data_IF_204698853257
#
_entry.id   IF_204698853257
#
_cell.length_a   1.000
_cell.length_b   1.000
_cell.length_c   1.000
_cell.angle_alpha   90.00
_cell.angle_beta   90.00
_cell.angle_gamma   90.00
#
_symmetry.space_group_name_H-M   'P 1'
#
loop_
_entity.id
_entity.type
_entity.pdbx_description
1 polymer ?
#
# COMPACT_ATOMS: atom_id res chain seq x y z
N UNK A 1 6.55 -21.50 -12.52
CA UNK A 1 5.44 -20.57 -12.18
C UNK A 1 5.78 -18.82 -11.74
N UNK A 2 6.28 -18.79 -10.78
CA UNK A 2 6.97 -17.58 -10.13
C UNK A 2 8.13 -16.85 -11.56
N UNK A 3 9.21 -17.91 -11.62
CA UNK A 3 10.43 -18.05 -12.86
C UNK A 3 9.69 -17.26 -13.98
N UNK A 4 8.50 -18.25 -14.55
CA UNK A 4 7.62 -17.84 -15.68
C UNK A 4 7.12 -16.44 -15.85
N UNK A 5 6.28 -16.29 -14.80
CA UNK A 5 5.93 -14.55 -14.72
C UNK A 5 7.20 -13.84 -14.71
N UNK A 6 8.27 -13.81 -14.11
CA UNK A 6 9.35 -12.70 -13.90
C UNK A 6 10.04 -12.85 -15.46
N UNK A 7 10.22 -13.97 -15.73
CA UNK A 7 10.78 -14.12 -17.52
C UNK A 7 9.78 -13.42 -18.48
N UNK A 8 8.36 -13.47 -18.11
CA UNK A 8 7.49 -13.26 -19.48
C UNK A 8 7.94 -11.60 -18.86
N UNK A 9 7.99 -11.48 -18.19
CA UNK A 9 7.71 -9.85 -17.61
C UNK A 9 9.31 -8.54 -17.21
N UNK A 10 9.91 -9.53 -17.73
CA UNK A 10 11.55 -9.24 -16.81
C UNK A 10 12.27 -9.87 -17.89
N UNK A 11 12.68 -11.01 -18.35
CA UNK A 11 13.23 -11.76 -19.23
C UNK A 11 12.87 -11.73 -20.62
N UNK A 12 13.00 -10.84 -21.45
CA UNK A 12 13.33 -11.13 -23.15
C UNK A 12 13.34 -9.54 -24.06
N UNK A 13 14.59 -9.73 -24.20
CA UNK A 13 15.13 -8.30 -25.43
C UNK A 13 15.13 -6.78 -24.75
N UNK A 14 16.21 -6.61 -24.95
CA UNK A 14 16.97 -5.24 -24.94
C UNK A 14 15.79 -3.92 -24.49
N UNK A 15 15.12 -3.74 -23.27
CA UNK A 15 13.94 -3.31 -22.84
C UNK A 15 14.14 -3.11 -21.47
N UNK A 16 15.40 -2.63 -20.74
CA UNK A 16 15.48 -2.46 -19.56
C UNK A 16 14.76 -0.37 -19.01
N UNK A 17 15.01 0.05 -20.26
CA UNK A 17 14.05 1.11 -20.77
C UNK A 17 12.56 1.25 -20.79
N UNK A 18 12.23 0.00 -21.25
CA UNK A 18 11.04 -0.34 -21.51
C UNK A 18 9.87 -1.35 -20.67
N UNK A 19 10.91 -2.32 -19.77
CA UNK A 19 9.85 -2.15 -18.53
C UNK A 19 10.01 -1.67 -17.57
N UNK A 20 10.77 -0.38 -17.49
CA UNK A 20 10.79 0.81 -16.30
C UNK A 20 9.91 1.65 -16.90
N UNK A 21 9.81 1.54 -18.44
CA UNK A 21 8.73 2.68 -18.93
C UNK A 21 7.05 1.97 -18.91
N UNK A 22 7.09 0.89 -19.12
CA UNK A 22 5.91 0.22 -19.02
C UNK A 22 5.27 -0.23 -17.23
N UNK A 23 6.21 -0.43 -16.50
CA UNK A 23 5.99 -0.24 -15.04
C UNK A 23 5.72 1.41 -14.83
N UNK A 24 6.40 2.57 -15.22
CA UNK A 24 5.83 3.83 -15.12
C UNK A 24 4.47 4.23 -15.62
N UNK A 25 3.95 3.05 -16.79
CA UNK A 25 2.63 3.56 -17.85
C UNK A 25 1.54 2.47 -17.30
N UNK A 26 1.63 1.80 -17.10
CA UNK A 26 0.73 0.69 -16.56
C UNK A 26 0.36 0.26 -15.23
N UNK A 27 0.54 1.58 -14.20
CA UNK A 27 -0.04 1.58 -13.01
C UNK A 27 -1.67 1.16 -12.42
N UNK A 28 -2.01 0.27 -13.31
CA UNK A 28 -3.43 -0.55 -13.21
C UNK A 28 -3.18 -1.28 -11.81
N UNK A 29 -3.18 0.04 -10.97
CA UNK A 29 -3.64 -1.26 -9.61
C UNK A 29 -2.83 -1.02 -7.95
N UNK A 30 -1.99 0.39 -8.19
CA UNK A 30 -0.60 0.70 -7.61
C UNK A 30 -1.34 2.10 -7.55
N UNK A 31 -2.14 2.48 -6.84
CA UNK A 31 -2.18 4.31 -6.46
C UNK A 31 -0.59 4.71 -6.32
N UNK A 32 -0.63 6.52 -6.54
CA UNK A 32 0.71 6.81 -6.16
C UNK A 32 0.88 6.41 -4.50
N UNK A 33 2.18 5.98 -4.16
CA UNK A 33 2.66 5.55 -2.40
C UNK A 33 2.77 6.74 -1.84
N UNK A 34 1.62 7.95 -1.96
CA UNK A 34 2.26 8.68 -0.99
C UNK A 34 1.07 9.17 -0.51
N UNK A 35 1.13 9.51 1.05
CA UNK A 35 -0.17 10.64 1.35
C UNK A 35 -0.50 11.69 0.52
N UNK A 36 -1.56 11.38 0.51
CA UNK A 36 -2.33 13.24 -0.15
C UNK A 36 -2.15 14.14 0.55
N UNK A 37 -2.18 15.37 0.03
CA UNK A 37 -1.90 16.71 0.63
C UNK A 37 -3.53 16.80 0.88
N UNK A 38 -3.68 17.32 2.32
CA UNK A 38 -5.20 18.59 2.40
C UNK A 38 -5.46 19.25 1.80
N UNK A 39 -6.54 19.36 1.23
CA UNK A 39 -7.55 20.66 0.64
C UNK A 39 -7.62 21.86 1.36
N UNK A 40 -7.83 22.78 0.73
CA UNK A 40 -7.20 23.98 1.82
C UNK A 40 -8.55 24.96 1.50
N UNK A 41 -9.85 24.20 1.48
CA UNK A 41 -11.24 24.87 1.52
C UNK A 41 -12.01 24.49 2.87
N UNK A 42 -10.96 24.05 3.86
CA UNK A 42 -11.60 23.22 5.01
C UNK A 42 -12.10 21.63 4.92
N UNK A 43 -12.97 21.27 5.76
CA UNK A 43 -13.15 20.11 5.93
C UNK A 43 -14.73 19.58 5.26
N UNK A 44 -14.63 18.82 4.76
CA UNK A 44 -13.27 17.47 5.00
C UNK A 44 -11.91 17.21 3.96
N UNK A 45 -11.32 17.45 4.46
CA UNK A 45 -9.86 17.99 4.16
C UNK A 45 -9.35 16.52 3.14
N UNK A 46 -9.78 15.31 3.60
CA UNK A 46 -10.05 14.40 2.31
C UNK A 46 -11.25 13.50 2.23
N UNK A 47 -11.80 13.47 0.77
CA UNK A 47 -12.24 12.30 0.03
C UNK A 47 -12.08 11.20 0.97
N UNK A 48 -13.33 10.50 1.01
CA UNK A 48 -13.84 9.34 0.79
C UNK A 48 -12.82 8.09 0.31
N UNK A 49 -12.42 8.13 -1.05
CA UNK A 49 -12.09 7.55 -1.72
C UNK A 49 -10.25 7.78 -1.06
N UNK A 50 -9.57 8.80 -0.82
CA UNK A 50 -8.63 8.91 -0.73
C UNK A 50 -8.22 8.55 0.63
N UNK A 51 -9.01 8.41 1.83
CA UNK A 51 -8.71 7.63 2.70
C UNK A 51 -9.25 6.44 2.91
N UNK A 52 -10.06 5.74 1.86
CA UNK A 52 -10.13 4.37 2.07
C UNK A 52 -8.50 3.79 1.09
N UNK A 53 -8.06 4.16 0.16
CA UNK A 53 -6.47 4.19 -0.53
C UNK A 53 -5.67 4.33 0.51
N UNK A 54 -5.65 5.03 1.39
CA UNK A 54 -4.88 5.69 2.59
C UNK A 54 -4.44 4.28 3.33
N UNK A 55 -5.86 4.10 3.95
CA UNK A 55 -6.24 3.11 4.47
C UNK A 55 -5.35 1.39 4.07
N UNK A 56 -5.38 1.23 2.91
CA UNK A 56 -5.10 -0.01 1.86
C UNK A 56 -3.64 -0.22 2.23
N UNK A 57 -3.23 1.46 1.67
CA UNK A 57 -1.66 1.35 1.31
C UNK A 57 -0.84 1.33 2.96
N UNK A 58 -1.52 1.96 3.79
CA UNK A 58 -1.06 1.21 5.20
C UNK A 58 -1.43 0.39 5.51
N UNK A 59 -2.33 -0.77 5.07
CA UNK A 59 -2.16 -2.05 5.18
C UNK A 59 -1.17 -2.85 4.43
N UNK A 60 -0.90 -2.51 3.60
CA UNK A 60 -0.09 -3.24 2.85
C UNK A 60 1.82 -2.79 3.08
N UNK A 61 1.64 -1.45 3.51
CA UNK A 61 3.00 -1.03 3.88
C UNK A 61 3.63 -2.01 5.54
N UNK A 62 2.24 -2.03 6.31
CA UNK A 62 2.52 -2.54 7.51
C UNK A 62 2.68 -4.28 6.78
N UNK A 63 1.79 -4.88 6.61
CA UNK A 63 2.25 -6.26 5.69
C UNK A 63 3.85 -6.53 4.91
N UNK A 64 4.33 -6.14 4.51
CA UNK A 64 5.25 -5.46 3.62
C UNK A 64 6.69 -5.44 5.40
N UNK A 65 6.26 -4.81 5.83
CA UNK A 65 7.48 -4.61 7.66
C UNK A 65 6.69 -5.92 8.76
N UNK A 66 6.28 -6.85 8.33
CA UNK A 66 5.27 -7.72 8.78
C UNK A 66 5.13 -7.74 10.53
N UNK A 67 4.07 -6.35 10.52
CA UNK A 67 3.34 -5.92 11.56
C UNK A 67 2.62 -7.24 11.76
N UNK A 68 2.04 -6.81 12.91
CA UNK A 68 0.67 -7.96 13.47
C UNK A 68 -0.25 -7.96 12.70
N UNK A 69 -0.56 -9.58 12.04
CA UNK A 69 -1.67 -9.82 11.29
C UNK A 69 -3.16 -9.65 11.64
N UNK A 70 -3.80 -8.83 13.07
CA UNK A 70 -4.73 -8.27 13.67
C UNK A 70 -4.69 -7.09 12.96
N UNK A 71 -3.30 -6.52 13.29
CA UNK A 71 -3.30 -4.83 13.46
C UNK A 71 -3.03 -4.56 11.59
N UNK A 72 -2.77 -5.34 10.80
CA UNK A 72 -2.48 -5.41 9.17
C UNK A 72 -4.06 -5.34 8.62
N UNK A 73 -4.89 -6.30 9.29
CA UNK A 73 -6.36 -6.64 8.93
C UNK A 73 -7.47 -5.44 9.12
N UNK A 74 -7.16 -4.56 10.44
CA UNK A 74 -7.53 -3.70 10.64
C UNK A 74 -7.65 -2.56 9.40
N UNK A 75 -6.79 -2.34 9.04
CA UNK A 75 -6.71 -1.24 7.86
C UNK A 75 -7.51 -2.19 6.75
N UNK A 76 -6.99 -3.54 5.98
CA UNK A 76 -8.11 -3.59 5.19
C UNK A 76 -9.22 -3.43 5.53
N UNK A 77 -9.75 -3.87 6.87
CA UNK A 77 -10.93 -3.65 7.12
C UNK A 77 -11.55 -2.79 6.99
N UNK A 78 -10.95 -2.11 7.46
CA UNK A 78 -11.44 0.28 7.47
C UNK A 78 -11.42 0.48 5.69
N UNK A 79 -10.42 0.05 4.84
CA UNK A 79 -10.35 0.49 3.64
C UNK A 79 -11.78 -0.11 3.15
N UNK A 80 -12.01 -1.07 3.10
CA UNK A 80 -13.10 -1.64 2.49
C UNK A 80 -14.94 -1.04 2.94
N UNK A 81 -14.53 -1.03 4.27
CA UNK A 81 -16.06 -0.45 4.94
C UNK A 81 -15.51 1.04 4.55
N UNK A 82 -14.75 1.74 4.61
CA UNK A 82 -15.16 3.13 3.90
C UNK A 82 -15.37 3.26 2.42
N UNK A 83 -14.25 2.25 1.68
CA UNK A 83 -15.20 2.36 0.53
C UNK A 83 -16.68 1.87 0.07
N UNK A 84 -16.83 1.59 0.75
CA UNK A 84 -18.45 0.73 0.59
C UNK A 84 -19.22 1.72 1.23
N UNK A 85 -18.75 2.84 1.80
CA UNK A 85 -20.27 4.41 2.65
C UNK A 85 -20.53 4.82 1.20
N UNK A 86 -22.01 4.88 1.42
CA UNK A 86 -23.03 5.86 0.57
C UNK A 86 -23.39 7.04 1.15
N UNK A 87 -23.39 7.06 2.40
CA UNK A 87 -23.83 8.04 2.49
C UNK A 87 -22.60 9.60 3.29
N UNK A 88 -23.15 10.88 3.28
CA UNK A 88 -22.09 11.85 3.27
C UNK A 88 -21.04 11.54 4.57
N UNK A 89 -20.26 11.73 3.88
CA UNK A 89 -18.51 10.61 4.58
C UNK A 89 -18.10 12.04 6.09
N UNK A 90 -18.11 13.32 5.41
CA UNK A 90 -17.51 14.34 6.43
C UNK A 90 -18.58 14.01 7.28
N UNK A 91 -20.01 14.04 7.01
CA UNK A 91 -20.66 14.01 8.19
C UNK A 91 -21.17 12.81 9.33
N UNK A 92 -20.42 11.88 8.81
CA UNK A 92 -20.32 10.61 9.64
C UNK A 92 -18.99 10.41 10.52
N UNK A 93 -18.05 11.17 9.94
CA UNK A 93 -16.83 11.67 10.97
C UNK A 93 -16.72 12.61 11.57
N UNK A 94 -17.60 13.89 11.51
CA UNK A 94 -18.04 15.10 12.15
C UNK A 94 -19.06 14.73 13.26
N UNK A 95 -19.78 13.87 13.62
CA UNK A 95 -20.66 13.49 13.96
C UNK A 95 -20.96 12.25 15.03
N UNK A 96 -19.08 11.39 14.55
CA UNK A 96 -18.42 10.25 15.70
C UNK A 96 -19.33 8.89 15.02
N UNK A 97 -20.29 8.87 13.97
CA UNK A 97 -20.90 7.75 13.97
C UNK A 97 -19.60 7.05 12.92
N UNK A 98 -18.12 7.45 13.11
CA UNK A 98 -17.93 6.59 11.94
C UNK A 98 -16.99 5.35 12.84
N UNK A 99 -17.32 5.52 14.52
CA UNK A 99 -16.83 4.15 15.32
C UNK A 99 -17.65 3.45 15.39
N UNK A 100 -19.22 3.32 14.97
CA UNK A 100 -20.00 2.65 14.52
C UNK A 100 -20.22 1.71 14.20
N UNK A 101 -19.07 1.48 12.58
CA UNK A 101 -18.89 0.87 11.17
C UNK A 101 -18.37 -0.04 11.79
N UNK A 102 -18.41 -0.88 11.39
CA UNK A 102 -17.48 -2.28 11.16
C UNK A 102 -16.69 -2.56 11.07
N UNK A 103 -15.04 -3.05 11.87
CA UNK A 103 -13.92 -2.61 11.17
C UNK A 103 -13.30 -1.25 11.48
N UNK A 104 -14.11 -0.55 12.20
CA UNK A 104 -13.48 0.93 12.75
C UNK A 104 -13.26 1.10 14.18
N UNK A 105 -12.07 0.69 15.11
CA UNK A 105 -11.70 0.62 16.10
C UNK A 105 -11.24 2.21 16.47
N UNK A 106 -11.36 2.44 17.79
CA UNK A 106 -10.71 3.91 18.84
C UNK A 106 -9.98 4.85 18.08
N UNK A 107 -8.66 3.79 17.66
CA UNK A 107 -6.99 4.18 17.23
C UNK A 107 -7.67 4.55 15.83
N UNK A 108 -7.86 3.47 14.75
CA UNK A 108 -8.60 3.46 13.34
C UNK A 108 -9.39 5.18 12.92
N UNK A 109 -10.46 4.77 14.29
CA UNK A 109 -11.45 5.83 13.84
C UNK A 109 -10.65 7.51 14.20
N UNK A 110 -9.85 7.51 15.37
CA UNK A 110 -8.82 8.80 15.62
C UNK A 110 -8.15 9.48 14.44
N UNK A 111 -7.38 8.61 13.86
CA UNK A 111 -6.34 8.85 12.67
C UNK A 111 -7.28 8.91 11.51
N UNK A 112 -8.46 9.06 11.32
CA UNK A 112 -9.23 8.97 9.95
C UNK A 112 -9.90 10.41 10.52
N UNK A 113 -10.72 10.43 11.80
CA UNK A 113 -11.13 11.99 12.04
C UNK A 113 -10.15 12.71 11.95
N UNK A 114 -8.98 12.89 12.63
CA UNK A 114 -8.14 14.11 12.37
C UNK A 114 -7.74 14.26 10.86
N UNK A 115 -7.30 13.43 10.10
CA UNK A 115 -7.08 13.27 8.69
C UNK A 115 -8.41 14.50 7.58
N UNK A 116 -9.28 13.80 8.02
CA UNK A 116 -10.40 14.45 7.68
C UNK A 116 -11.27 15.97 8.18
N UNK A 117 -11.03 15.98 8.98
CA UNK A 117 -11.77 17.12 10.28
C UNK A 117 -10.38 18.25 10.02
N UNK A 118 -9.23 17.64 10.52
CA UNK A 118 -7.66 18.72 10.91
C UNK A 118 -7.28 18.92 9.29
N UNK A 119 -6.92 17.77 8.43
CA UNK A 119 -6.10 17.75 7.31
C UNK A 119 -4.53 17.01 7.64
N UNK A 120 -4.23 16.37 8.60
CA UNK A 120 -3.21 15.90 9.06
C UNK A 120 -3.42 14.45 9.83
N UNK A 121 -2.89 13.35 8.46
CA UNK A 121 -2.57 11.98 8.82
C UNK A 121 -1.87 11.46 9.88
N UNK A 122 -1.67 10.68 10.19
CA UNK A 122 -1.40 10.18 11.80
C UNK A 122 0.40 9.87 11.61
N UNK A 123 0.92 10.63 12.93
CA UNK A 123 2.33 10.45 12.57
C UNK A 123 2.79 8.93 12.05
N UNK A 124 2.36 7.83 12.81
CA UNK A 124 3.00 6.00 12.68
C UNK A 124 2.48 5.85 10.49
N UNK A 125 1.60 6.70 10.36
CA UNK A 125 1.34 6.57 9.24
C UNK A 125 2.13 7.75 8.32
N UNK A 126 2.76 8.67 8.21
CA UNK A 126 3.96 9.28 7.61
C UNK A 126 5.00 8.77 7.81
N UNK A 127 4.94 8.24 9.20
CA UNK A 127 6.47 7.45 9.29
C UNK A 127 6.35 6.10 8.62
N UNK A 128 5.67 5.33 8.56
CA UNK A 128 5.50 3.99 7.85
C UNK A 128 5.57 4.40 6.22
N UNK A 129 5.07 5.86 5.81
CA UNK A 129 5.91 5.96 3.98
C UNK A 129 6.59 6.41 3.81
N UNK A 130 7.42 7.52 4.85
CA UNK A 130 8.64 7.71 4.48
C UNK A 130 9.81 7.05 4.48
N UNK A 131 9.77 5.70 6.10
CA UNK A 131 10.72 5.22 6.24
C UNK A 131 10.57 3.51 4.93
N UNK A 132 9.20 3.29 4.68
CA UNK A 132 9.46 1.87 3.79
C UNK A 132 10.53 1.85 2.33
N UNK A 133 11.52 1.30 2.14
CA UNK A 133 12.24 1.36 1.23
C UNK A 133 11.75 1.77 -0.13
N UNK A 134 11.83 2.59 -1.44
CA UNK A 134 11.30 2.70 -2.24
C UNK A 134 11.47 1.32 -3.14
N UNK A 135 12.99 0.32 -3.83
CA UNK A 135 12.88 -1.16 -3.88
C UNK A 135 11.88 -2.01 -3.71
N UNK A 136 11.11 -2.24 -2.21
CA UNK A 136 10.20 -2.42 -1.76
C UNK A 136 9.15 -2.47 -2.30
N UNK A 137 8.26 -0.41 -2.53
CA UNK A 137 7.44 -0.10 -2.82
C UNK A 137 7.03 -0.90 -4.10
N UNK A 138 8.55 -0.59 -5.57
CA UNK A 138 8.71 -1.05 -6.61
C UNK A 138 8.28 -2.16 -7.05
N UNK A 139 8.58 -3.38 -6.25
CA UNK A 139 8.33 -4.48 -6.09
C UNK A 139 6.69 -5.07 -6.01
N UNK A 140 6.12 -4.08 -5.44
CA UNK A 140 4.58 -4.33 -5.21
C UNK A 140 3.87 -3.66 -6.51
N UNK A 141 4.45 -3.36 -7.96
CA UNK A 141 4.43 -3.11 -8.86
C UNK A 141 4.01 -4.37 -9.59
N UNK A 142 4.94 -5.55 -9.57
CA UNK A 142 4.72 -6.44 -10.12
C UNK A 142 3.81 -7.48 -10.54
N UNK A 143 2.93 -8.27 -11.24
CA UNK A 143 1.88 -8.68 -10.80
C UNK A 143 1.99 -10.11 -10.00
N UNK A 144 1.36 -10.20 -9.61
CA UNK A 144 1.12 -11.34 -8.77
C UNK A 144 2.54 -11.39 -7.64
N UNK A 145 2.89 -10.64 -7.43
CA UNK A 145 3.97 -10.62 -6.02
C UNK A 145 3.47 -9.55 -4.83
N UNK A 146 2.76 -10.26 -4.00
CA UNK A 146 2.14 -9.79 -3.10
C UNK A 146 2.99 -8.89 -1.93
N UNK A 147 2.83 -8.47 -0.78
CA UNK A 147 3.68 -7.85 0.01
C UNK A 147 3.94 -9.31 1.05
N UNK A 148 3.64 -9.95 1.27
CA UNK A 148 3.96 -11.28 1.81
C UNK A 148 5.01 -11.71 1.42
N UNK A 149 5.22 -12.51 0.49
CA UNK A 149 6.29 -12.89 -0.68
C UNK A 149 7.68 -11.53 -0.67
N UNK A 150 7.58 -10.33 -1.11
CA UNK A 150 8.60 -9.87 -1.07
C UNK A 150 9.00 -9.56 0.77
N UNK A 151 8.13 -9.43 1.54
CA UNK A 151 8.49 -9.60 2.75
C UNK A 151 9.84 -10.96 3.25
N UNK A 152 8.89 -11.80 2.59
CA UNK A 152 10.18 -13.26 2.61
C UNK A 152 11.33 -13.08 1.89
N UNK A 153 11.21 -12.33 0.84
CA UNK A 153 12.31 -12.45 -0.04
C UNK A 153 13.39 -11.68 0.41
N UNK A 154 12.95 -10.54 0.96
CA UNK A 154 13.72 -9.41 1.69
C UNK A 154 14.14 -10.36 2.97
N UNK A 155 13.75 -11.04 4.09
CA UNK A 155 14.33 -11.58 4.68
C UNK A 155 15.07 -12.56 4.51
N UNK A 156 14.88 -13.14 3.81
CA UNK A 156 15.38 -14.93 3.45
C UNK A 156 17.05 -14.66 2.66
N UNK A 157 16.76 -13.43 1.30
CA UNK A 157 17.57 -13.18 0.43
C UNK A 157 18.12 -12.21 0.30
N UNK A 158 17.65 -10.81 1.44
CA UNK A 158 18.17 -9.82 1.42
C UNK A 158 17.74 -8.84 0.03
N UNK A 159 16.80 -9.17 -0.54
CA UNK A 159 16.48 -8.66 -1.82
C UNK A 159 15.61 -6.96 -1.31
N UNK A 160 16.38 -5.93 -1.83
CA UNK A 160 15.80 -5.13 -1.66
C UNK A 160 15.07 -3.80 -2.58
N UNK A 161 15.66 -4.47 -4.10
CA UNK A 161 15.02 -3.88 -5.31
C UNK A 161 15.13 -4.34 -6.59
N UNK A 162 14.04 -4.50 -7.44
CA UNK A 162 13.95 -4.93 -8.69
C UNK A 162 15.18 -5.55 -9.61
N UNK A 163 16.26 -5.37 -9.41
CA UNK A 163 17.32 -5.76 -9.72
C UNK A 163 17.82 -6.90 -9.10
N UNK A 164 18.03 -6.92 -8.22
CA UNK A 164 18.49 -7.78 -7.14
C UNK A 164 17.17 -9.10 -7.37
N UNK A 165 16.61 -8.73 -7.28
CA UNK A 165 14.93 -9.54 -7.44
C UNK A 165 15.40 -10.26 -8.73
N UNK A 166 15.74 -9.66 -9.59
CA UNK A 166 16.21 -10.40 -11.01
C UNK A 166 16.65 -11.11 -11.27
N UNK A 167 18.53 -10.84 -10.39
CA UNK A 167 19.57 -11.63 -10.13
C UNK A 167 18.95 -12.92 -9.95
N UNK A 168 18.34 -12.79 -8.26
CA UNK A 168 18.45 -14.23 -7.72
C UNK A 168 16.73 -15.03 -8.43
N UNK A 169 16.26 -14.43 -9.04
CA UNK A 169 15.38 -14.94 -9.77
C UNK A 169 15.78 -15.63 -11.10
N UNK A 170 17.19 -15.17 -11.88
CA UNK A 170 18.40 -16.07 -12.60
C UNK A 170 19.07 -16.73 -12.33
N UNK A 171 19.38 -16.83 -10.76
CA UNK A 171 20.20 -18.07 -9.75
C UNK A 171 19.85 -18.99 -9.10
N UNK A 172 18.04 -18.70 -9.55
CA UNK A 172 17.39 -20.11 -9.28
C UNK A 172 16.68 -19.96 -7.89
N UNK A 173 17.43 -19.17 -6.11
CA UNK A 173 17.53 -18.53 -5.25
C UNK A 173 15.94 -18.79 -4.34
N UNK A 174 15.11 -18.40 -5.74
CA UNK A 174 13.90 -18.20 -4.85
C UNK A 174 12.92 -19.57 -5.16
N UNK A 175 13.21 -20.24 -6.15
CA UNK A 175 12.51 -21.46 -6.07
C UNK A 175 13.01 -22.64 -4.72
N UNK A 176 13.71 -22.40 -3.96
CA UNK A 176 14.12 -22.95 -2.59
C UNK A 176 13.12 -22.15 -1.79
N UNK A 177 12.84 -21.53 -1.29
CA UNK A 177 12.15 -20.46 -1.01
C UNK A 177 10.29 -21.05 -0.84
#
# INVERSE_FOLDING_TARGET
MLRDILFKTIGTNNRHTQVIASLHLNMGGGGIWKLPKPRTKGAPHFSRNQVATVLHQVGVLLELRGANPFRTRSYFNGSRTISTLNDDFGEIVASGRLLELKGIGKGLGAGITNAVLEGEWAEDWIELFNSTPPGLIEMLGIPNLGPKRIKLLNEELEITNIIELQESCEAGDIETL
#
